data_IF_182438743451
#
_entry.id   IF_182438743451
#
_cell.length_a   1.000
_cell.length_b   1.000
_cell.length_c   1.000
_cell.angle_alpha   90.00
_cell.angle_beta   90.00
_cell.angle_gamma   90.00
#
_symmetry.space_group_name_H-M   'P 1'
#
loop_
_entity.id
_entity.type
_entity.pdbx_description
1 polymer ?
#
# COMPACT_ATOMS: atom_id res chain seq x y z
N UNK A 1 -20.87 8.76 -3.17
CA UNK A 1 -19.60 9.06 -2.72
C UNK A 1 -19.53 7.83 -1.15
N UNK A 2 -20.72 8.32 -0.55
CA UNK A 2 -20.68 7.32 0.83
C UNK A 2 -20.91 5.88 0.28
N UNK A 3 -20.63 5.06 1.49
CA UNK A 3 -21.06 3.57 0.98
C UNK A 3 -21.64 2.75 2.37
N UNK A 4 -22.63 2.08 2.22
CA UNK A 4 -22.98 1.40 3.43
C UNK A 4 -22.52 0.30 3.45
N UNK A 5 -21.73 -0.72 2.53
CA UNK A 5 -21.21 -1.31 2.64
C UNK A 5 -19.63 -1.45 3.15
N UNK A 6 -18.80 -0.78 3.54
CA UNK A 6 -17.48 -1.03 3.54
C UNK A 6 -17.19 -1.71 4.89
N UNK A 7 -17.46 -2.01 5.97
CA UNK A 7 -17.44 -2.84 7.19
C UNK A 7 -17.70 -4.34 6.68
N UNK A 8 -18.87 -4.55 5.97
CA UNK A 8 -18.75 -6.07 5.74
C UNK A 8 -17.67 -6.56 4.15
N UNK A 9 -17.59 -5.49 3.27
CA UNK A 9 -16.42 -5.77 2.95
C UNK A 9 -14.57 -6.23 3.32
N UNK A 10 -15.07 -5.34 4.36
CA UNK A 10 -13.55 -5.04 4.84
C UNK A 10 -13.20 -6.10 5.47
N UNK A 11 -14.81 -6.95 6.46
CA UNK A 11 -13.99 -7.86 7.50
C UNK A 11 -14.22 -9.39 6.32
N UNK A 12 -14.77 -9.66 5.22
CA UNK A 12 -14.31 -10.27 3.87
C UNK A 12 -12.96 -10.45 3.64
N UNK A 13 -12.34 -9.35 3.84
CA UNK A 13 -10.52 -9.82 3.61
C UNK A 13 -10.13 -10.22 5.18
N UNK A 14 -10.83 -9.28 5.73
CA UNK A 14 -9.58 -9.91 7.06
C UNK A 14 -10.08 -11.07 7.84
N UNK A 15 -11.32 -12.15 6.86
CA UNK A 15 -11.67 -13.14 6.84
C UNK A 15 -10.43 -13.98 6.48
N UNK A 16 -9.80 -13.71 5.60
CA UNK A 16 -8.51 -14.44 4.79
C UNK A 16 -7.46 -14.01 5.35
N UNK A 17 -7.09 -13.44 6.37
CA UNK A 17 -5.98 -13.20 6.59
C UNK A 17 -5.06 -13.65 8.45
N UNK A 18 -5.46 -14.53 8.31
CA UNK A 18 -4.67 -15.51 9.30
C UNK A 18 -2.69 -15.44 9.14
N UNK A 19 -2.29 -15.63 10.35
CA UNK A 19 -0.59 -15.63 10.28
C UNK A 19 -0.46 -15.63 8.92
N UNK A 20 -0.30 -16.77 7.62
CA UNK A 20 0.60 -17.97 7.13
C UNK A 20 -0.67 -17.44 5.70
N UNK A 21 -2.15 -16.70 5.48
CA UNK A 21 -2.22 -16.37 4.75
C UNK A 21 -1.34 -15.11 3.92
N UNK A 22 -1.41 -15.10 2.48
CA UNK A 22 -0.84 -14.23 1.37
C UNK A 22 -1.28 -12.62 1.83
N UNK A 23 -2.76 -12.90 2.41
CA UNK A 23 -2.90 -11.12 2.96
C UNK A 23 -1.99 -10.83 4.10
N UNK A 24 -1.75 -11.44 4.73
CA UNK A 24 -1.05 -11.27 6.65
C UNK A 24 0.59 -10.67 5.86
N UNK A 25 0.86 -10.53 4.34
CA UNK A 25 2.08 -10.21 4.29
C UNK A 25 2.17 -8.65 4.20
N UNK A 26 1.03 -7.73 3.92
CA UNK A 26 1.35 -6.54 4.00
C UNK A 26 1.68 -5.95 5.99
N UNK A 27 1.02 -6.85 6.62
CA UNK A 27 1.75 -7.02 8.41
C UNK A 27 3.00 -6.67 8.51
N UNK A 28 3.74 -7.76 7.77
CA UNK A 28 5.17 -8.12 8.05
C UNK A 28 5.93 -7.12 7.36
N UNK A 29 5.74 -6.66 6.21
CA UNK A 29 6.06 -5.71 5.30
C UNK A 29 5.85 -4.07 5.98
N UNK A 30 4.67 -3.77 6.45
CA UNK A 30 4.47 -2.66 6.91
C UNK A 30 5.38 -2.52 8.51
N UNK A 31 5.30 -3.42 9.31
CA UNK A 31 5.90 -3.36 10.39
C UNK A 31 7.33 -3.57 10.28
N UNK A 32 7.75 -4.15 9.26
CA UNK A 32 9.03 -3.97 8.87
C UNK A 32 10.11 -2.16 9.22
N UNK A 33 9.36 -1.70 7.45
CA UNK A 33 9.78 -0.47 7.39
C UNK A 33 9.05 0.68 8.27
N UNK A 34 8.08 0.73 9.56
CA UNK A 34 8.47 1.65 9.94
C UNK A 34 9.31 2.14 10.88
N UNK A 35 9.06 3.63 11.27
CA UNK A 35 10.94 4.08 11.28
C UNK A 35 11.15 4.02 12.61
N UNK A 36 10.46 3.12 13.71
CA UNK A 36 11.64 2.75 14.92
C UNK A 36 12.58 1.84 14.34
N UNK A 37 12.17 1.00 12.78
CA UNK A 37 13.57 0.16 12.55
C UNK A 37 14.60 0.80 12.32
N UNK A 38 16.00 0.42 11.99
CA UNK A 38 17.05 1.07 11.46
C UNK A 38 16.63 0.20 10.16
N UNK A 39 16.48 0.84 9.42
CA UNK A 39 16.30 0.07 7.58
C UNK A 39 17.86 -0.35 7.62
N UNK A 40 18.67 0.49 7.20
CA UNK A 40 19.89 0.56 7.72
C UNK A 40 20.94 -0.25 7.71
N UNK A 41 20.82 -0.76 8.96
CA UNK A 41 21.79 -1.90 9.79
C UNK A 41 21.93 -3.19 9.20
N UNK A 42 20.34 -3.55 7.94
CA UNK A 42 20.23 -4.61 7.35
C UNK A 42 19.35 -4.49 6.32
N UNK A 43 20.28 -3.64 5.26
CA UNK A 43 19.16 -3.31 3.63
C UNK A 43 19.17 -4.56 3.06
N UNK A 44 19.74 -6.25 3.43
CA UNK A 44 19.48 -7.42 2.36
C UNK A 44 17.75 -7.41 3.41
N UNK A 45 17.97 -7.78 4.34
CA UNK A 45 16.77 -8.16 4.93
C UNK A 45 15.63 -7.20 4.62
N UNK A 46 15.37 -5.78 4.26
CA UNK A 46 14.78 -4.80 3.64
C UNK A 46 14.40 -5.46 1.92
N UNK A 47 15.47 -5.86 1.75
CA UNK A 47 15.24 -5.97 0.47
C UNK A 47 14.23 -7.65 0.37
N UNK A 48 14.47 -8.72 1.00
CA UNK A 48 14.25 -10.29 1.39
C UNK A 48 12.57 -9.44 1.77
N UNK A 49 11.83 -8.43 2.59
CA UNK A 49 10.75 -8.54 3.20
C UNK A 49 10.03 -7.84 2.19
N UNK A 50 10.79 -6.59 1.57
CA UNK A 50 9.83 -6.21 0.50
C UNK A 50 9.82 -7.33 -0.80
N UNK A 51 10.24 -7.79 -1.60
CA UNK A 51 10.62 -9.13 -2.43
C UNK A 51 9.00 -9.81 -2.30
N UNK A 52 9.20 -10.63 -0.98
CA UNK A 52 8.62 -11.66 -0.23
C UNK A 52 7.12 -11.12 -0.31
N UNK A 53 7.22 -9.92 -0.19
CA UNK A 53 5.33 -8.82 0.23
C UNK A 53 4.96 -8.66 -1.23
N UNK A 54 5.67 -8.37 -2.22
CA UNK A 54 5.65 -8.44 -3.90
C UNK A 54 5.13 -9.78 -4.33
N UNK A 55 6.14 -10.85 -3.70
CA UNK A 55 5.74 -12.15 -4.44
C UNK A 55 4.36 -12.55 -3.86
N UNK A 56 4.28 -12.47 -2.58
CA UNK A 56 2.49 -12.97 -1.89
C UNK A 56 1.30 -12.15 -2.74
N UNK A 57 1.98 -10.33 -3.20
CA UNK A 57 0.60 -10.19 -4.37
C UNK A 57 0.80 -10.37 -5.82
N UNK A 58 1.62 -11.28 -6.06
CA UNK A 58 1.75 -11.97 -7.37
C UNK A 58 2.83 -10.97 -8.45
N UNK A 59 3.89 -10.34 -7.99
CA UNK A 59 4.41 -9.27 -8.77
C UNK A 59 5.57 -10.20 -9.21
N UNK A 60 5.88 -11.32 -9.13
CA UNK A 60 6.64 -12.44 -9.86
C UNK A 60 6.34 -13.31 -10.57
N UNK A 61 4.87 -13.43 -11.05
CA UNK A 61 4.16 -14.07 -11.49
C UNK A 61 4.42 -13.80 -13.35
N UNK A 62 4.09 -14.73 -13.92
CA UNK A 62 4.19 -14.91 -15.29
C UNK A 62 5.16 -14.35 -16.16
N UNK A 63 4.97 -13.13 -17.06
CA UNK A 63 6.08 -12.38 -18.07
C UNK A 63 6.32 -11.71 -16.59
N UNK A 64 6.46 -11.23 -15.60
CA UNK A 64 6.59 -10.15 -15.06
C UNK A 64 8.02 -9.84 -14.84
N UNK A 65 8.83 -8.44 -15.34
CA UNK A 65 10.26 -8.48 -15.43
C UNK A 65 10.76 -8.99 -13.72
N UNK A 66 10.43 -8.80 -12.49
CA UNK A 66 10.56 -9.21 -11.79
C UNK A 66 11.27 -10.66 -11.24
N UNK A 67 11.08 -11.59 -12.09
CA UNK A 67 11.04 -13.08 -12.04
C UNK A 67 12.86 -13.03 -12.65
N UNK A 68 13.25 -11.52 -13.59
CA UNK A 68 14.93 -12.25 -13.92
C UNK A 68 15.44 -11.04 -12.59
N UNK A 69 15.17 -11.17 -11.85
CA UNK A 69 15.63 -10.30 -10.67
C UNK A 69 16.20 -11.10 -9.31
N UNK A 70 17.04 -10.81 -8.35
CA UNK A 70 17.21 -11.06 -7.13
C UNK A 70 16.44 -10.32 -6.38
N UNK A 71 16.77 -10.18 -4.84
CA UNK A 71 16.69 -9.39 -3.55
C UNK A 71 17.66 -8.20 -3.75
N UNK A 72 19.10 -8.70 -4.86
CA UNK A 72 19.80 -7.19 -4.94
C UNK A 72 19.02 -6.13 -5.97
N UNK A 73 18.16 -6.17 -6.50
CA UNK A 73 17.84 -5.30 -7.26
C UNK A 73 17.31 -4.70 -6.77
N UNK A 74 16.30 -4.63 -5.58
CA UNK A 74 15.25 -3.95 -4.63
C UNK A 74 16.54 -3.11 -3.55
N UNK A 75 17.65 -3.17 -3.67
CA UNK A 75 18.80 -2.32 -3.14
C UNK A 75 18.84 -0.69 -2.98
N UNK A 76 18.67 0.04 -4.24
CA UNK A 76 18.66 1.13 -4.93
C UNK A 76 17.41 1.97 -3.99
N UNK A 77 16.53 0.50 -3.89
CA UNK A 77 15.16 1.72 -3.51
C UNK A 77 14.83 1.20 -2.02
N UNK A 78 15.36 0.47 -1.10
CA UNK A 78 15.97 0.44 -0.10
C UNK A 78 16.36 1.79 0.71
N UNK A 79 17.94 1.82 -0.18
CA UNK A 79 18.53 2.60 0.73
C UNK A 79 17.59 3.79 0.57
N UNK A 80 16.81 4.31 -1.02
CA UNK A 80 16.09 5.86 -0.98
C UNK A 80 15.13 5.45 0.31
N UNK A 81 14.33 4.40 0.64
CA UNK A 81 13.51 4.37 1.58
C UNK A 81 13.89 4.52 2.75
N UNK A 82 15.22 4.58 3.59
CA UNK A 82 16.08 4.65 4.36
C UNK A 82 16.29 5.96 4.22
N UNK A 83 16.57 6.63 3.54
CA UNK A 83 16.96 8.09 3.87
C UNK A 83 15.85 9.16 3.48
N UNK A 84 14.63 8.81 3.14
CA UNK A 84 13.44 9.94 3.90
C UNK A 84 13.19 10.16 5.10
N UNK A 85 12.84 11.52 5.17
CA UNK A 85 12.17 12.23 6.50
C UNK A 85 11.27 11.20 7.27
N UNK A 86 11.24 10.42 8.30
CA UNK A 86 10.32 10.09 9.19
C UNK A 86 9.15 10.59 9.24
N UNK A 87 8.91 11.97 8.86
CA UNK A 87 7.48 12.53 8.71
C UNK A 87 6.73 11.77 7.68
N UNK A 88 7.12 10.81 6.34
CA UNK A 88 6.88 10.47 5.25
C UNK A 88 6.01 9.15 5.80
N UNK A 89 6.14 8.74 7.35
CA UNK A 89 5.52 7.73 7.82
C UNK A 89 3.47 8.10 8.42
N UNK A 90 3.65 9.35 8.92
CA UNK A 90 3.08 9.92 9.29
C UNK A 90 1.92 10.31 8.57
N UNK A 91 2.19 10.33 7.06
CA UNK A 91 0.96 10.92 5.85
C UNK A 91 -0.16 9.41 5.71
N UNK A 92 -1.11 9.74 5.92
CA UNK A 92 -2.48 8.57 6.01
C UNK A 92 -3.79 10.23 5.01
N UNK A 93 -4.25 9.19 4.94
CA UNK A 93 -5.39 9.57 4.01
C UNK A 93 -6.33 11.28 4.39
N UNK A 94 -6.40 10.79 5.92
CA UNK A 94 -7.02 12.20 6.76
C UNK A 94 -5.64 13.31 6.44
N UNK A 95 -4.47 13.23 6.47
CA UNK A 95 -3.48 14.46 5.68
C UNK A 95 -3.12 14.48 4.31
N UNK A 96 -4.08 13.77 3.44
CA UNK A 96 -3.87 14.48 2.08
C UNK A 96 -4.67 16.11 1.91
N UNK A 97 -3.35 16.82 2.38
CA UNK A 97 -3.76 18.02 1.70
C UNK A 97 -2.42 18.29 0.40
N UNK A 98 -2.17 19.48 -0.54
CA UNK A 98 -1.44 19.93 -1.90
C UNK A 98 -0.03 19.59 -1.11
N UNK A 99 0.70 19.31 -0.13
CA UNK A 99 2.03 19.32 -0.04
C UNK A 99 1.74 17.52 0.13
N UNK A 100 1.63 17.01 1.03
CA UNK A 100 1.39 15.30 1.08
C UNK A 100 1.05 14.29 0.37
N UNK A 101 0.27 15.28 -0.86
CA UNK A 101 -0.48 14.64 -2.51
C UNK A 101 0.97 15.00 -3.11
N UNK A 102 1.70 15.86 -2.88
CA UNK A 102 3.06 16.18 -4.20
C UNK A 102 4.35 15.68 -3.38
N UNK A 103 4.47 14.93 -2.21
CA UNK A 103 5.30 13.93 -1.58
C UNK A 103 4.79 12.76 -2.59
N UNK A 104 3.74 12.31 -1.86
CA UNK A 104 3.30 11.24 -2.22
C UNK A 104 3.55 11.00 -3.77
N UNK A 105 3.62 11.71 -4.79
CA UNK A 105 3.64 11.49 -6.15
C UNK A 105 5.05 11.54 -6.27
N UNK A 106 5.92 12.24 -6.09
CA UNK A 106 7.90 12.58 -5.43
C UNK A 106 8.04 11.14 -5.52
N UNK A 107 7.55 10.48 -4.20
CA UNK A 107 7.93 9.53 -4.21
C UNK A 107 7.83 8.23 -4.48
N UNK A 108 6.50 8.47 -5.55
CA UNK A 108 6.24 7.39 -6.38
C UNK A 108 7.20 7.65 -7.83
N UNK A 109 7.54 8.43 -8.36
CA UNK A 109 8.10 8.56 -9.11
C UNK A 109 10.04 8.36 -9.42
N UNK A 110 9.89 8.57 -7.79
CA UNK A 110 11.69 8.43 -7.12
C UNK A 110 11.70 6.50 -6.92
N UNK A 111 10.71 6.07 -6.83
CA UNK A 111 10.99 4.59 -7.16
C UNK A 111 11.08 4.23 -8.04
N UNK A 112 9.64 4.71 -8.82
CA UNK A 112 9.74 4.27 -10.11
C UNK A 112 11.22 3.88 -11.21
N UNK A 113 12.05 5.26 -10.96
CA UNK A 113 13.10 5.76 -11.62
C UNK A 113 14.33 4.66 -11.11
N UNK A 114 14.11 3.84 -9.99
CA UNK A 114 15.06 3.43 -9.77
C UNK A 114 15.11 1.48 -9.79
N UNK A 115 13.44 1.24 -9.52
CA UNK A 115 13.08 0.06 -9.53
C UNK A 115 12.82 -0.84 -11.08
N UNK A 116 12.60 0.62 -12.33
CA UNK A 116 11.53 0.43 -13.22
C UNK A 116 12.72 0.48 -14.13
N UNK A 117 12.56 -0.13 -15.03
CA UNK A 117 13.36 -0.13 -16.92
C UNK A 117 11.99 1.00 -17.36
N UNK A 118 12.19 1.67 -18.47
CA UNK A 118 11.30 2.48 -19.09
C UNK A 118 10.48 1.85 -19.86
N UNK A 119 10.51 0.59 -19.95
CA UNK A 119 9.65 -0.63 -20.98
C UNK A 119 8.23 -1.26 -20.53
N UNK A 120 8.42 -1.03 -18.51
CA UNK A 120 7.96 -2.13 -18.35
C UNK A 120 6.42 -1.11 -17.28
N UNK A 121 5.56 -1.94 -17.52
CA UNK A 121 4.42 -1.19 -16.40
C UNK A 121 4.88 -0.87 -15.06
N UNK A 122 4.45 0.44 -14.54
CA UNK A 122 4.98 0.76 -13.31
C UNK A 122 3.69 0.40 -12.01
N UNK A 123 2.58 1.43 -12.76
CA UNK A 123 1.35 1.61 -11.56
C UNK A 123 1.24 0.43 -10.41
N UNK A 124 1.20 -0.59 -11.22
CA UNK A 124 0.36 -1.34 -9.62
C UNK A 124 1.73 -1.87 -8.63
N UNK A 125 2.79 -2.19 -9.47
CA UNK A 125 4.07 -2.52 -8.78
C UNK A 125 4.61 -1.55 -7.91
N UNK A 126 4.46 -0.55 -8.26
CA UNK A 126 5.06 0.81 -7.27
C UNK A 126 3.84 1.48 -6.59
N UNK A 127 2.78 1.06 -6.68
CA UNK A 127 1.67 1.38 -5.33
C UNK A 127 1.37 0.67 -4.96
N UNK A 128 2.10 -1.23 -5.03
CA UNK A 128 1.79 -1.92 -3.79
C UNK A 128 3.11 -1.87 -3.06
N UNK A 129 4.91 -1.21 -3.26
CA UNK A 129 5.26 -0.79 -2.65
C UNK A 129 5.13 0.12 -1.69
N UNK A 130 4.55 1.22 -1.92
CA UNK A 130 4.03 2.43 -1.55
C UNK A 130 3.16 1.71 0.13
N UNK A 131 2.33 1.09 -0.62
CA UNK A 131 1.21 0.08 0.31
C UNK A 131 1.83 -0.60 1.42
N UNK A 132 2.72 -0.82 1.09
CA UNK A 132 3.58 -2.29 1.92
C UNK A 132 4.46 -1.87 2.58
N UNK A 133 5.49 -0.43 2.50
CA UNK A 133 6.45 0.12 2.74
C UNK A 133 5.62 1.18 3.66
N UNK A 134 4.53 2.01 3.73
CA UNK A 134 4.12 3.47 4.42
C UNK A 134 3.12 3.47 4.68
N UNK A 135 1.95 2.79 3.98
CA UNK A 135 0.81 2.10 4.03
C UNK A 135 -0.15 3.34 3.91
N UNK A 136 0.56 4.68 3.47
CA UNK A 136 -0.41 6.19 2.57
C UNK A 136 -1.08 6.03 1.99
N UNK A 137 -1.11 5.18 0.69
CA UNK A 137 -1.97 4.75 -0.50
C UNK A 137 -2.70 3.26 -1.01
N UNK A 138 -3.39 3.23 -1.32
CA UNK A 138 -3.92 2.06 -1.68
C UNK A 138 -2.95 1.25 -2.96
N UNK A 139 -3.29 0.06 -2.91
CA UNK A 139 -2.25 -0.34 -4.48
C UNK A 139 -3.57 -0.33 -5.58
N UNK A 140 -3.09 0.49 -6.70
CA UNK A 140 -3.45 0.77 -7.71
C UNK A 140 -3.60 -0.73 -8.71
N UNK A 141 -3.43 -1.88 -8.12
CA UNK A 141 -4.05 -3.06 -8.67
C UNK A 141 -5.08 -3.14 -9.46
N UNK A 142 -5.74 -4.05 -10.91
CA UNK A 142 -6.77 -4.31 -11.38
C UNK A 142 -8.41 -4.16 -10.63
N UNK A 143 -8.45 -4.96 -9.47
CA UNK A 143 -9.42 -4.83 -8.82
C UNK A 143 -9.62 -3.65 -8.05
N UNK A 144 -8.89 -2.41 -7.17
CA UNK A 144 -9.09 -1.44 -6.50
C UNK A 144 -9.22 -0.48 -8.18
N UNK A 145 -8.62 -0.51 -8.94
CA UNK A 145 -8.85 0.25 -9.95
C UNK A 145 -10.22 0.75 -10.38
N UNK A 146 -10.57 -0.78 -10.71
CA UNK A 146 -12.27 -1.53 -11.54
C UNK A 146 -13.35 -1.05 -10.25
N UNK A 147 -13.05 -0.95 -8.79
CA UNK A 147 -14.07 -0.58 -8.10
C UNK A 147 -13.95 0.77 -8.08
N UNK A 148 -13.10 1.32 -8.09
CA UNK A 148 -12.82 2.70 -7.95
C UNK A 148 -13.03 4.17 -8.86
N UNK A 149 -12.65 2.95 -10.23
CA UNK A 149 -13.67 3.57 -11.21
C UNK A 149 -15.15 4.06 -11.54
N UNK A 150 -15.61 2.75 -11.07
CA UNK A 150 -16.87 2.45 -10.83
C UNK A 150 -17.34 3.29 -10.08
N UNK A 151 -17.29 3.43 -8.56
CA UNK A 151 -17.27 4.43 -8.11
C UNK A 151 -17.10 6.16 -7.84
N UNK A 152 -16.19 6.39 -9.33
CA UNK A 152 -15.86 7.51 -9.72
C UNK A 152 -16.96 8.20 -10.93
N UNK A 153 -17.44 6.84 -11.49
CA UNK A 153 -18.60 7.34 -12.67
C UNK A 153 -18.06 8.08 -13.71
N UNK A 154 -16.53 8.21 -13.96
CA UNK A 154 -16.41 8.90 -14.91
C UNK A 154 -15.26 9.67 -14.48
N UNK A 155 -15.49 10.69 -13.26
CA UNK A 155 -14.88 11.32 -12.87
C UNK A 155 -12.71 11.21 -12.33
N UNK A 156 -12.49 10.07 -11.93
CA UNK A 156 -11.10 9.49 -12.43
C UNK A 156 -10.79 8.05 -12.41
N UNK A 157 -10.28 8.01 -13.72
CA UNK A 157 -9.53 6.94 -14.57
C UNK A 157 -8.56 5.89 -13.65
N UNK A 158 -8.34 6.41 -12.55
CA UNK A 158 -7.26 5.29 -11.65
C UNK A 158 -6.09 4.77 -12.50
N UNK A 159 -5.72 5.63 -13.30
CA UNK A 159 -4.75 5.35 -14.74
C UNK A 159 -3.66 5.66 -14.43
N UNK A 160 -2.97 6.33 -13.05
CA UNK A 160 -1.56 6.91 -12.59
C UNK A 160 -1.82 7.77 -11.25
N UNK A 161 -0.57 7.73 -10.79
CA UNK A 161 -0.49 8.28 -9.27
C UNK A 161 -0.43 9.85 -9.40
N UNK A 162 -1.44 10.91 -9.46
CA UNK A 162 -1.44 11.89 -9.69
C UNK A 162 -2.65 12.50 -8.68
N UNK A 163 -2.45 13.88 -8.82
CA UNK A 163 -3.34 14.95 -7.73
C UNK A 163 -5.06 14.55 -8.01
N UNK A 164 -5.36 14.08 -9.28
CA UNK A 164 -7.13 13.85 -9.03
C UNK A 164 -7.12 12.29 -8.38
N UNK A 165 -6.24 11.61 -8.81
CA UNK A 165 -6.19 10.43 -8.05
C UNK A 165 -6.19 10.00 -6.57
N UNK A 166 -5.70 10.96 -5.90
CA UNK A 166 -5.16 11.04 -4.48
C UNK A 166 -6.60 11.98 -4.43
N UNK A 167 -6.76 13.52 -4.61
CA UNK A 167 -7.99 13.90 -4.24
C UNK A 167 -9.41 13.07 -4.23
N UNK A 168 -8.92 12.19 -4.93
CA UNK A 168 -10.33 11.27 -4.86
C UNK A 168 -10.48 10.52 -3.97
N UNK A 169 -9.42 9.85 -3.62
CA UNK A 169 -8.87 9.32 -2.48
C UNK A 169 -9.44 9.70 -1.16
N UNK A 170 -9.42 10.93 -0.83
CA UNK A 170 -9.61 11.79 0.04
C UNK A 170 -10.96 12.17 0.03
N UNK A 171 -11.50 12.42 -0.86
CA UNK A 171 -12.80 13.00 -1.35
C UNK A 171 -13.88 11.73 -0.88
N UNK A 172 -13.26 10.33 -1.39
CA UNK A 172 -13.86 9.37 -0.69
C UNK A 172 -13.92 9.15 0.69
N UNK A 173 -12.48 9.35 0.89
CA UNK A 173 -12.27 8.83 3.12
C UNK A 173 -13.21 9.81 3.46
N UNK A 174 -13.24 11.44 3.14
CA UNK A 174 -14.45 12.08 3.77
C UNK A 174 -15.76 11.82 4.09
N UNK A 175 -16.24 11.46 2.97
CA UNK A 175 -17.62 10.78 2.52
C UNK A 175 -17.69 9.28 3.61
N UNK A 176 -16.67 8.78 4.31
CA UNK A 176 -17.19 7.85 4.78
C UNK A 176 -16.12 7.32 6.06
N UNK A 177 -15.97 8.63 6.45
CA UNK A 177 -14.64 8.90 7.27
C UNK A 177 -15.16 8.14 8.68
N UNK A 178 -16.32 8.35 9.16
CA UNK A 178 -16.59 7.58 10.58
C UNK A 178 -16.53 5.95 10.69
N UNK A 179 -16.90 5.12 8.91
CA UNK A 179 -16.35 3.61 9.32
C UNK A 179 -15.11 3.71 9.45
N UNK A 180 -14.34 4.52 8.19
CA UNK A 180 -13.22 4.12 8.10
C UNK A 180 -12.23 4.58 9.10
N UNK A 181 -12.28 5.70 10.12
CA UNK A 181 -11.25 5.95 11.14
C UNK A 181 -12.03 4.47 12.23
N UNK A 182 -13.19 4.20 12.19
CA UNK A 182 -13.55 3.05 13.52
C UNK A 182 -12.84 1.80 12.98
N UNK A 183 -12.28 1.66 11.45
CA UNK A 183 -12.30 0.20 11.38
C UNK A 183 -10.53 0.36 11.50
N UNK A 184 -9.88 1.40 10.89
CA UNK A 184 -8.43 1.19 11.32
C UNK A 184 -8.01 1.61 12.67
N UNK A 185 -9.22 1.85 13.60
CA UNK A 185 -9.07 2.21 15.35
C UNK A 185 -9.08 0.29 15.75
N UNK A 186 -9.85 0.04 15.48
CA UNK A 186 -9.95 -1.68 15.05
C UNK A 186 -9.38 -2.82 14.27
N UNK A 187 -8.72 -2.69 14.04
CA UNK A 187 -7.83 -3.35 13.08
C UNK A 187 -6.08 -3.15 12.84
N UNK A 188 -5.79 -4.28 13.44
CA UNK A 188 -3.86 -4.32 14.50
C UNK A 188 -3.90 -5.10 13.56
N UNK A 189 -2.32 -4.92 12.98
CA UNK A 189 -1.15 -5.48 12.27
C UNK A 189 -0.54 -7.06 12.99
N UNK A 190 -0.18 -7.91 12.21
CA UNK A 190 0.11 -9.41 13.19
C UNK A 190 1.47 -9.19 13.33
N UNK A 191 2.42 -9.72 14.16
CA UNK A 191 3.41 -10.29 14.71
C UNK A 191 4.43 -10.80 13.98
N UNK A 192 5.13 -11.04 13.57
CA UNK A 192 5.62 -12.08 12.58
C UNK A 192 5.82 -13.74 13.25
N UNK A 193 6.92 -13.10 14.60
CA UNK A 193 6.96 -13.98 15.44
C UNK A 193 6.09 -14.92 16.02
N UNK A 194 5.25 -13.94 16.98
CA UNK A 194 4.47 -14.43 17.77
C UNK A 194 3.11 -14.77 16.95
N UNK A 195 2.74 -14.46 15.54
CA UNK A 195 1.51 -14.44 15.14
C UNK A 195 0.57 -13.82 15.94
N UNK A 196 1.01 -13.12 16.47
CA UNK A 196 -0.35 -12.17 17.58
C UNK A 196 -0.46 -11.13 17.06
N UNK A 197 -1.58 -10.43 17.49
CA UNK A 197 -1.54 -8.57 17.00
C UNK A 197 -0.85 -8.08 17.79
N UNK A 198 -0.54 -6.81 16.62
CA UNK A 198 0.67 -5.87 17.77
C UNK A 198 -0.51 -4.94 18.11
N UNK A 199 0.11 -3.57 18.52
CA UNK A 199 -0.70 -2.59 19.02
C UNK A 199 -0.41 -1.37 17.61
N UNK A 200 -0.03 -1.79 16.39
CA UNK A 200 0.11 -1.21 15.17
C UNK A 200 -1.42 -1.29 15.07
N UNK A 201 -2.14 0.15 14.21
CA UNK A 201 -2.82 -0.12 13.77
C UNK A 201 -3.23 0.13 12.04
N UNK A 202 -3.97 -0.40 11.28
CA UNK A 202 -3.77 -0.47 9.98
C UNK A 202 -4.45 1.46 9.41
N UNK A 203 -3.73 1.53 8.73
CA UNK A 203 -3.67 3.12 8.25
C UNK A 203 -5.17 2.51 7.53
N UNK A 204 -5.59 3.75 7.07
CA UNK A 204 -6.93 4.23 6.44
C UNK A 204 -6.88 4.30 5.61
N UNK A 205 -5.83 4.14 4.82
CA UNK A 205 -5.45 4.07 2.81
C UNK A 205 -5.50 2.66 3.23
N UNK A 206 -4.91 1.77 4.02
CA UNK A 206 -4.95 -0.09 4.02
C UNK A 206 -6.29 -0.43 4.27
N UNK A 207 -7.22 0.38 4.77
CA UNK A 207 -8.52 0.09 5.13
C UNK A 207 -9.59 0.10 3.65
N UNK A 208 -9.03 1.79 3.03
CA UNK A 208 -9.20 1.74 1.35
C UNK A 208 -9.21 0.39 0.48
N UNK A 209 -7.83 0.36 0.59
CA UNK A 209 -7.21 -0.88 0.04
C UNK A 209 -8.37 -1.91 -0.11
N UNK A 210 -8.27 -2.02 0.94
CA UNK A 210 -8.93 -3.41 1.55
C UNK A 210 -10.47 -3.16 0.93
N UNK A 211 -11.16 -2.38 0.79
CA UNK A 211 -12.41 -2.13 0.44
C UNK A 211 -12.25 -2.48 -1.33
N UNK A 212 -11.49 -1.29 -1.42
CA UNK A 212 -11.21 -1.00 -3.27
C UNK A 212 -10.89 -3.05 -3.98
N UNK A 213 -9.64 -3.67 -3.16
CA UNK A 213 -9.76 -4.59 -4.13
C UNK A 213 -11.14 -5.65 -3.25
N UNK A 214 -11.57 -5.62 -2.39
CA UNK A 214 -12.25 -6.60 -2.15
C UNK A 214 -13.90 -6.44 -3.08
N UNK A 215 -14.26 -5.02 -3.22
CA UNK A 215 -15.40 -4.98 -3.88
C UNK A 215 -15.06 -5.27 -5.55
N UNK A 216 -13.54 -5.43 -6.05
CA UNK A 216 -13.56 -5.36 -7.46
C UNK A 216 -13.55 -7.01 -8.31
N UNK A 217 -12.82 -7.91 -6.72
CA UNK A 217 -13.48 -9.16 -7.10
C UNK A 217 -14.51 -9.66 -7.29
#
# INVERSE_FOLDING_TARGET
MTKTNIETIVNRFKSQSNPDDRYTSFDYCYNYFRPSNNITQDIEKGCLVLGFYLASWGMFRGSSFLLQKSAKHFEPTIRYIAALDKSVWEIDVDSYDENNIQTIIKIYSDIKTRLINKKNADLTLITKILLGVFGFIPAFDNFFCNSFRAISEGQCGFRSVNQKSLSFIKTFYEANKTTIDRLSDETFTTNFVAGRKTTLNYPKAKIIDMYGFTAGQ
#
